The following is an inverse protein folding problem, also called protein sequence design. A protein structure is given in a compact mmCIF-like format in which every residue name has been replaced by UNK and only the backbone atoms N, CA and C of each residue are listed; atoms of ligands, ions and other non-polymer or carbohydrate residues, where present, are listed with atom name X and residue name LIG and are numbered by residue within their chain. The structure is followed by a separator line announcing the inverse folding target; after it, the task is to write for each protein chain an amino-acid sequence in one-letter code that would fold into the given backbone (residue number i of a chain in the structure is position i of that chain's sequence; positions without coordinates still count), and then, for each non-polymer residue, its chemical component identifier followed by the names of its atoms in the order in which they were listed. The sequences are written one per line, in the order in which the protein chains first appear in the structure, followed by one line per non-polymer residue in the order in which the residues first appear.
data_IF_862239228121
#
_entry.id   IF_862239228121
#
_cell.length_a   1.000
_cell.length_b   1.000
_cell.length_c   1.000
_cell.angle_alpha   90.00
_cell.angle_beta   90.00
_cell.angle_gamma   90.00
#
_symmetry.space_group_name_H-M   'P 1'
#
loop_
_entity.id
_entity.type
_entity.pdbx_description
1 polymer ?
#
# COMPACT_ATOMS: atom_id res chain seq x y z
N UNK A 1 20.90 -7.36 -33.03
CA UNK A 1 20.74 -9.09 -33.18
C UNK A 1 21.77 -9.86 -32.28
N UNK A 2 21.67 -9.86 -31.00
CA UNK A 2 22.68 -10.60 -30.53
C UNK A 2 22.18 -12.49 -30.36
N UNK A 3 23.33 -13.37 -30.81
CA UNK A 3 23.27 -14.64 -30.98
C UNK A 3 23.14 -15.25 -29.47
N UNK A 4 21.97 -15.44 -29.41
CA UNK A 4 21.81 -16.64 -27.96
C UNK A 4 22.29 -17.64 -28.25
N UNK A 5 23.71 -18.17 -28.06
CA UNK A 5 24.20 -19.37 -28.35
C UNK A 5 24.27 -20.30 -27.45
N UNK A 6 23.57 -20.01 -26.26
CA UNK A 6 23.58 -21.28 -25.11
C UNK A 6 22.25 -22.02 -24.94
N UNK A 7 21.70 -23.41 -24.73
CA UNK A 7 21.12 -24.38 -24.74
C UNK A 7 19.69 -23.39 -23.75
N UNK A 8 20.19 -21.74 -22.72
CA UNK A 8 19.30 -21.98 -21.96
C UNK A 8 18.45 -20.78 -22.46
N UNK A 9 18.49 -20.32 -23.46
CA UNK A 9 17.80 -19.57 -23.93
C UNK A 9 16.43 -19.89 -24.48
N UNK A 10 16.06 -21.18 -25.12
CA UNK A 10 15.17 -21.98 -25.80
C UNK A 10 14.54 -22.72 -24.28
N UNK A 11 14.86 -22.16 -22.49
CA UNK A 11 13.98 -22.55 -21.82
C UNK A 11 12.52 -21.50 -22.07
N UNK A 12 11.21 -21.82 -21.30
CA UNK A 12 10.01 -21.15 -21.67
C UNK A 12 10.42 -20.59 -19.70
N UNK A 13 9.94 -19.23 -19.98
CA UNK A 13 9.73 -18.37 -18.83
C UNK A 13 9.28 -18.73 -17.39
N UNK A 14 8.44 -20.04 -17.79
CA UNK A 14 7.72 -20.26 -16.56
C UNK A 14 8.85 -20.90 -15.62
N UNK A 15 9.39 -22.31 -16.52
CA UNK A 15 10.48 -23.12 -16.28
C UNK A 15 11.62 -22.27 -15.55
N UNK A 16 11.95 -21.21 -15.75
CA UNK A 16 13.25 -20.52 -15.49
C UNK A 16 12.43 -19.71 -14.35
N UNK A 17 11.70 -18.99 -14.25
CA UNK A 17 11.36 -18.88 -12.99
C UNK A 17 10.82 -19.79 -11.85
N UNK A 18 10.89 -20.95 -12.09
CA UNK A 18 10.33 -22.46 -11.01
C UNK A 18 11.76 -22.45 -11.00
N UNK A 19 13.08 -22.63 -11.85
CA UNK A 19 14.24 -22.87 -11.13
C UNK A 19 15.13 -21.53 -10.34
N UNK A 20 14.71 -20.39 -10.76
CA UNK A 20 15.37 -19.13 -9.85
C UNK A 20 14.61 -19.43 -8.39
N UNK A 21 13.12 -19.84 -8.48
CA UNK A 21 12.64 -19.98 -6.91
C UNK A 21 12.96 -21.12 -6.55
N UNK A 22 13.99 -21.90 -6.92
CA UNK A 22 14.81 -22.47 -5.75
C UNK A 22 16.06 -22.31 -5.38
N UNK A 23 16.66 -21.17 -6.06
CA UNK A 23 18.07 -20.59 -5.98
C UNK A 23 18.25 -19.60 -4.40
N UNK A 24 19.06 -19.72 -3.66
CA UNK A 24 19.54 -18.71 -2.68
C UNK A 24 19.58 -17.37 -3.51
N UNK A 25 18.85 -16.40 -2.79
CA UNK A 25 18.22 -15.10 -3.62
C UNK A 25 19.76 -14.49 -3.96
N UNK A 26 21.17 -14.85 -3.32
CA UNK A 26 22.64 -14.44 -3.70
C UNK A 26 22.83 -15.31 -5.07
N UNK A 27 22.42 -16.40 -5.21
CA UNK A 27 22.93 -16.66 -6.76
C UNK A 27 21.48 -16.41 -7.90
N UNK A 28 20.45 -15.91 -7.57
CA UNK A 28 19.52 -15.39 -8.01
C UNK A 28 20.23 -13.84 -8.68
N UNK A 29 20.63 -13.08 -7.99
CA UNK A 29 21.38 -11.94 -8.49
C UNK A 29 22.46 -12.34 -9.08
N UNK A 30 23.32 -12.97 -8.87
CA UNK A 30 24.15 -13.95 -10.19
C UNK A 30 23.83 -14.25 -11.47
N UNK A 31 22.57 -14.71 -11.21
CA UNK A 31 21.90 -15.13 -12.51
C UNK A 31 21.56 -13.81 -13.65
N UNK A 32 21.71 -12.65 -13.16
CA UNK A 32 21.46 -11.78 -13.27
C UNK A 32 22.30 -11.23 -14.68
N UNK A 33 23.39 -11.29 -14.19
CA UNK A 33 25.01 -11.86 -14.72
C UNK A 33 24.53 -12.54 -16.35
N UNK A 34 23.71 -13.42 -16.70
CA UNK A 34 23.55 -14.24 -17.48
C UNK A 34 23.12 -13.74 -18.48
N UNK A 35 22.18 -12.54 -18.56
CA UNK A 35 21.74 -12.06 -19.64
C UNK A 35 20.19 -11.29 -19.23
N UNK A 36 19.72 -10.16 -20.29
CA UNK A 36 18.84 -9.51 -19.95
C UNK A 36 17.57 -10.47 -19.62
N UNK A 37 17.30 -11.54 -20.04
CA UNK A 37 16.45 -12.22 -19.92
C UNK A 37 15.87 -12.75 -18.76
N UNK A 38 17.14 -13.66 -18.00
CA UNK A 38 17.24 -13.93 -16.72
C UNK A 38 17.29 -12.46 -15.69
N UNK A 39 17.48 -11.42 -16.19
CA UNK A 39 17.37 -9.80 -15.15
C UNK A 39 15.83 -9.52 -15.46
N UNK A 40 14.96 -10.00 -15.92
CA UNK A 40 14.13 -9.39 -15.99
C UNK A 40 13.06 -10.90 -15.30
N UNK A 41 13.35 -12.00 -15.21
CA UNK A 41 12.69 -13.44 -14.94
C UNK A 41 13.06 -13.36 -13.35
N UNK A 42 14.02 -13.08 -12.98
CA UNK A 42 14.18 -13.02 -11.64
C UNK A 42 13.41 -12.26 -10.70
N UNK A 43 12.93 -11.39 -11.52
CA UNK A 43 11.65 -10.52 -10.89
C UNK A 43 10.17 -10.76 -10.28
N UNK A 44 9.97 -11.93 -10.73
CA UNK A 44 8.87 -12.49 -10.41
C UNK A 44 9.21 -13.09 -9.50
N UNK A 45 8.77 -12.68 -8.33
CA UNK A 45 8.07 -12.74 -6.97
C UNK A 45 8.48 -13.85 -6.14
N UNK A 46 8.97 -15.16 -5.93
CA UNK A 46 9.06 -15.88 -5.54
C UNK A 46 10.76 -15.31 -5.11
N UNK A 47 11.56 -15.15 -5.75
CA UNK A 47 12.80 -14.96 -5.87
C UNK A 47 13.03 -13.56 -4.56
N UNK A 48 12.20 -12.66 -4.89
CA UNK A 48 12.19 -11.39 -4.25
C UNK A 48 11.56 -11.17 -2.50
N UNK A 49 10.95 -12.08 -2.34
CA UNK A 49 10.79 -12.65 -0.84
C UNK A 49 11.76 -13.25 -0.17
N UNK A 50 12.24 -14.17 -1.13
CA UNK A 50 13.42 -14.91 -0.49
C UNK A 50 14.76 -13.46 -0.31
N UNK A 51 14.82 -12.68 -0.47
CA UNK A 51 16.30 -11.84 -0.99
C UNK A 51 15.79 -10.64 0.25
N UNK A 52 14.81 -10.56 0.39
CA UNK A 52 13.91 -9.08 1.10
C UNK A 52 14.15 -10.06 2.45
N UNK A 53 13.67 -10.96 2.73
CA UNK A 53 14.14 -11.70 4.09
C UNK A 53 15.43 -12.53 4.25
N UNK A 54 15.97 -12.62 3.26
CA UNK A 54 18.03 -12.88 3.24
C UNK A 54 18.40 -11.76 3.71
N UNK A 55 18.16 -10.54 3.12
CA UNK A 55 18.60 -9.27 3.53
C UNK A 55 18.44 -8.71 4.66
N UNK A 56 16.68 -8.75 5.17
CA UNK A 56 16.18 -8.24 6.32
C UNK A 56 16.97 -9.57 7.50
N UNK A 57 17.34 -11.02 7.49
CA UNK A 57 17.76 -11.49 8.70
C UNK A 57 19.63 -11.72 8.29
N UNK A 58 20.24 -11.42 7.49
CA UNK A 58 21.88 -10.75 7.12
C UNK A 58 21.87 -10.06 7.48
N UNK A 59 21.01 -8.83 8.06
CA UNK A 59 21.24 -7.74 8.91
C UNK A 59 21.62 -7.90 10.17
N UNK A 60 22.80 -7.32 10.80
CA UNK A 60 22.99 -7.10 12.52
C UNK A 60 21.51 -6.34 13.06
N UNK A 61 21.25 -7.09 13.78
CA UNK A 61 19.71 -7.35 14.78
C UNK A 61 20.24 -5.76 15.57
N UNK A 62 21.35 -5.85 15.90
CA UNK A 62 22.00 -4.35 16.81
C UNK A 62 21.91 -3.12 15.85
N UNK A 63 22.18 -3.22 14.60
CA UNK A 63 21.94 -2.17 13.66
C UNK A 63 20.53 -1.67 13.86
N UNK A 64 20.66 0.34 13.85
CA UNK A 64 19.56 0.37 14.05
C UNK A 64 18.75 0.91 12.39
N UNK A 65 17.86 0.43 11.91
CA UNK A 65 17.35 0.63 10.49
C UNK A 65 16.10 1.71 10.81
N UNK A 66 16.49 3.26 10.84
CA UNK A 66 15.69 4.28 11.03
C UNK A 66 14.99 4.46 9.80
N UNK A 67 15.43 4.18 8.64
CA UNK A 67 14.17 4.35 7.72
C UNK A 67 14.21 2.97 6.57
N UNK A 68 13.45 2.39 6.06
CA UNK A 68 13.33 1.00 5.30
C UNK A 68 11.99 1.85 4.00
N UNK A 69 12.48 2.18 3.00
CA UNK A 69 11.67 2.20 1.60
C UNK A 69 11.94 0.38 0.74
N UNK A 70 10.46 0.34 0.27
CA UNK A 70 10.01 -1.02 -0.70
C UNK A 70 9.91 -0.03 -1.56
N UNK A 71 10.32 -0.18 -2.97
CA UNK A 71 9.85 0.84 -4.11
C UNK A 71 10.02 -0.42 -4.97
N UNK A 72 8.43 -1.21 -5.67
CA UNK A 72 8.42 -1.88 -6.70
C UNK A 72 7.67 -1.55 -7.99
N UNK A 73 7.92 0.00 -7.92
CA UNK A 73 7.84 0.48 -9.70
C UNK A 73 8.01 -0.01 -10.72
N UNK A 74 7.64 -0.37 -11.63
CA UNK A 74 7.71 -0.85 -12.80
C UNK A 74 7.87 -2.57 -12.90
N UNK A 75 7.34 -3.28 -11.41
CA UNK A 75 6.82 -5.00 -11.81
C UNK A 75 5.62 -5.05 -12.48
N UNK A 76 5.56 -5.76 -13.39
CA UNK A 76 3.71 -5.69 -13.88
C UNK A 76 3.49 -6.88 -13.16
N UNK A 77 3.84 -7.71 -12.44
CA UNK A 77 3.11 -9.24 -12.01
C UNK A 77 3.98 -9.25 -10.52
N UNK A 78 2.71 -8.77 -9.51
CA UNK A 78 3.38 -9.28 -7.98
C UNK A 78 2.75 -9.90 -7.42
N UNK A 79 2.18 -11.31 -8.26
CA UNK A 79 1.60 -12.51 -7.67
C UNK A 79 2.46 -13.59 -6.84
N UNK A 80 2.14 -13.64 -5.33
CA UNK A 80 2.55 -14.08 -4.94
C UNK A 80 3.54 -13.20 -3.84
N UNK A 81 3.52 -12.12 -4.20
CA UNK A 81 4.27 -10.85 -3.09
C UNK A 81 3.63 -11.40 -1.56
N UNK A 82 4.15 -11.36 -0.88
CA UNK A 82 3.73 -10.98 0.65
C UNK A 82 4.33 -9.83 1.40
N UNK A 83 3.97 -8.42 0.83
CA UNK A 83 4.09 -7.67 1.16
C UNK A 83 3.78 -7.34 2.96
N UNK A 84 2.89 -7.77 3.00
CA UNK A 84 2.53 -8.07 4.69
C UNK A 84 3.85 -8.57 5.46
N UNK A 85 4.81 -9.45 4.94
CA UNK A 85 5.39 -9.86 5.84
C UNK A 85 6.79 -9.00 6.09
N UNK A 86 6.91 -8.42 4.87
CA UNK A 86 8.02 -7.26 4.91
C UNK A 86 7.92 -6.07 5.76
N UNK A 87 6.65 -5.40 5.79
CA UNK A 87 5.94 -4.33 6.57
C UNK A 87 6.45 -4.52 7.97
N UNK A 88 5.77 -6.58 8.10
CA UNK A 88 5.54 -6.49 9.48
C UNK A 88 7.45 -7.17 10.79
N UNK A 89 7.98 -7.64 9.08
CA UNK A 89 9.51 -7.59 9.64
C UNK A 89 9.93 -6.33 9.91
N UNK A 90 10.08 -5.41 8.76
CA UNK A 90 10.82 -3.95 9.09
C UNK A 90 9.64 -3.21 10.35
N UNK A 91 9.02 -3.75 11.41
CA UNK A 91 8.53 -3.10 12.34
C UNK A 91 8.74 -4.05 13.88
N UNK A 92 9.37 -5.44 13.55
CA UNK A 92 9.96 -6.29 14.59
C UNK A 92 11.53 -5.46 14.64
N UNK A 93 12.17 -4.68 13.89
CA UNK A 93 13.60 -4.09 13.45
C UNK A 93 13.76 -2.66 13.63
N UNK A 94 12.31 -1.95 14.46
CA UNK A 94 13.24 -0.68 14.77
C UNK A 94 13.12 0.69 13.82
N UNK A 95 12.15 -0.20 12.91
CA UNK A 95 12.00 1.17 11.71
C UNK A 95 11.30 2.49 12.56
N UNK A 96 11.60 3.55 11.99
CA UNK A 96 11.05 4.91 12.24
C UNK A 96 9.87 5.29 11.13
N UNK A 97 11.15 5.08 10.16
CA UNK A 97 10.35 5.57 8.35
C UNK A 97 9.77 4.25 7.52
N UNK A 98 8.78 4.05 7.90
CA UNK A 98 8.63 3.16 6.60
C UNK A 98 7.96 4.04 5.31
N UNK A 99 8.23 3.26 3.63
CA UNK A 99 7.40 3.54 2.85
C UNK A 99 7.37 2.26 2.04
N UNK A 100 5.97 2.36 1.78
CA UNK A 100 5.57 1.00 0.68
C UNK A 100 5.54 1.77 -0.38
N UNK A 101 5.82 1.31 -1.98
CA UNK A 101 5.14 1.73 -3.14
C UNK A 101 5.60 0.74 -4.07
N UNK A 102 3.92 0.42 -4.33
CA UNK A 102 3.72 -0.79 -4.97
C UNK A 102 2.64 -0.28 -6.41
N UNK A 103 3.29 -0.50 -7.42
CA UNK A 103 2.45 0.17 -8.57
C UNK A 103 2.55 -1.12 -9.44
N UNK A 104 1.70 -2.05 -9.37
CA UNK A 104 1.53 -3.34 -10.44
C UNK A 104 0.36 -3.34 -10.91
N UNK A 105 0.35 -3.89 -12.13
CA UNK A 105 -0.96 -4.17 -13.05
C UNK A 105 -2.13 -4.77 -12.43
N UNK A 106 -1.71 -5.45 -10.98
CA UNK A 106 -3.25 -5.44 -9.86
C UNK A 106 -2.49 -4.96 -8.85
N UNK A 107 -3.79 -4.22 -8.11
CA UNK A 107 -3.18 -3.89 -6.79
C UNK A 107 -2.81 -4.82 -5.83
N UNK A 108 -1.64 -4.90 -5.07
CA UNK A 108 -1.65 -5.43 -4.25
C UNK A 108 -2.52 -5.41 -2.25
N UNK A 109 -3.28 -6.61 -1.99
CA UNK A 109 -4.14 -6.54 -1.02
C UNK A 109 -3.14 -6.47 0.13
N UNK A 110 -3.51 -5.48 1.01
CA UNK A 110 -3.10 -5.61 2.76
C UNK A 110 -5.06 -5.75 3.60
N UNK A 111 -4.68 -6.84 4.35
CA UNK A 111 -6.30 -7.32 4.48
C UNK A 111 -5.40 -7.81 5.92
N UNK A 112 -6.54 -7.34 6.82
CA UNK A 112 -6.51 -8.94 7.93
C UNK A 112 -5.87 -8.83 9.19
N UNK A 113 -4.60 -7.36 9.20
CA UNK A 113 -4.23 -7.77 10.78
C UNK A 113 -3.90 -6.21 10.65
N UNK A 114 -4.04 -5.73 12.09
CA UNK A 114 -3.19 -4.55 12.93
C UNK A 114 -1.74 -4.32 13.03
N UNK A 115 -1.15 -3.24 12.49
CA UNK A 115 -0.02 -3.03 12.48
C UNK A 115 0.86 -2.93 13.45
N UNK A 116 1.58 -3.47 14.17
CA UNK A 116 2.12 -3.31 15.51
C UNK A 116 4.00 -2.55 15.65
N UNK A 117 3.83 -1.11 15.96
CA UNK A 117 5.47 -0.97 16.00
C UNK A 117 5.32 0.31 17.42
N UNK A 118 6.09 -0.28 18.26
CA UNK A 118 6.95 0.85 19.07
C UNK A 118 7.29 1.89 18.75
N UNK A 119 7.66 2.22 17.56
CA UNK A 119 8.38 3.00 16.94
C UNK A 119 8.77 3.83 15.83
N UNK A 120 7.39 2.98 15.42
CA UNK A 120 7.13 3.55 13.50
C UNK A 120 6.60 5.27 13.83
N UNK A 121 7.23 6.24 13.32
CA UNK A 121 6.97 7.51 13.70
C UNK A 121 6.25 8.09 11.94
N UNK A 122 7.15 7.45 10.70
CA UNK A 122 6.09 8.10 9.57
C UNK A 122 5.74 6.42 8.73
N UNK A 123 4.65 6.44 8.58
CA UNK A 123 4.10 5.58 7.04
C UNK A 123 3.42 5.96 6.11
N UNK A 124 4.53 5.39 5.14
CA UNK A 124 4.09 5.82 3.73
C UNK A 124 3.67 4.47 2.87
N UNK A 125 2.27 4.63 2.17
CA UNK A 125 1.58 3.60 1.56
C UNK A 125 1.40 4.16 0.42
N UNK A 126 1.68 3.72 -0.91
CA UNK A 126 1.31 3.82 -2.53
C UNK A 126 1.19 2.92 -3.20
N UNK A 127 -0.08 3.11 -3.84
CA UNK A 127 -0.59 1.91 -4.90
C UNK A 127 -0.83 0.66 -4.42
N UNK A 128 -1.43 0.53 -3.08
CA UNK A 128 -2.01 -0.81 -2.78
C UNK A 128 -3.41 -0.63 -2.63
N UNK A 129 -4.28 -1.95 -2.32
CA UNK A 129 -5.20 -2.17 -2.46
C UNK A 129 -5.34 -2.51 -0.54
N UNK A 130 -6.08 -1.39 0.44
CA UNK A 130 -5.89 -1.81 1.83
C UNK A 130 -7.14 -2.01 2.37
N UNK A 131 -7.62 -2.99 3.19
CA UNK A 131 -9.00 -3.64 3.36
C UNK A 131 -8.91 -3.99 4.64
N UNK A 132 -10.22 -4.34 5.10
CA UNK A 132 -10.81 -4.41 6.95
C UNK A 132 -9.91 -3.32 7.39
N UNK A 133 -9.55 -4.30 8.74
CA UNK A 133 -8.76 -3.76 10.00
C UNK A 133 -7.39 -3.02 9.74
N UNK A 134 -6.87 -3.01 8.53
CA UNK A 134 -5.34 -2.65 8.34
C UNK A 134 -5.40 -1.30 8.68
N UNK A 135 -6.06 -0.42 8.58
CA UNK A 135 -5.94 0.90 8.98
C UNK A 135 -6.03 1.48 10.34
N UNK A 136 -5.98 0.50 11.35
CA UNK A 136 -6.00 0.33 12.40
C UNK A 136 -4.89 0.64 13.26
N UNK A 137 -4.20 1.67 13.66
CA UNK A 137 -3.10 2.01 14.03
C UNK A 137 -2.98 2.39 15.82
N UNK A 138 -4.10 1.78 16.11
CA UNK A 138 -4.57 2.12 17.96
C UNK A 138 -2.77 1.62 18.60
N UNK A 139 -2.09 0.22 17.65
CA UNK A 139 -1.16 -0.30 18.75
C UNK A 139 0.28 0.47 17.75
N UNK A 140 0.13 1.45 17.76
CA UNK A 140 1.46 2.19 16.91
C UNK A 140 1.70 3.62 18.08
N UNK A 141 1.90 3.69 18.73
CA UNK A 141 1.77 4.35 20.11
C UNK A 141 2.60 5.95 19.68
N UNK A 142 3.62 5.97 18.53
CA UNK A 142 3.91 6.96 18.23
C UNK A 142 4.24 7.17 16.72
N UNK A 143 3.20 6.83 16.43
CA UNK A 143 3.12 7.07 14.64
C UNK A 143 2.70 9.04 14.84
N UNK A 144 3.24 9.50 13.87
CA UNK A 144 2.93 11.18 13.85
C UNK A 144 2.49 11.26 12.49
N UNK A 145 2.80 10.65 11.42
CA UNK A 145 2.75 10.88 9.90
C UNK A 145 1.89 9.84 9.32
N UNK A 146 1.05 10.00 8.39
CA UNK A 146 0.42 8.78 7.82
C UNK A 146 0.16 9.41 6.23
N UNK A 147 0.95 8.85 5.30
CA UNK A 147 0.36 9.19 3.73
C UNK A 147 0.04 8.18 2.76
N UNK A 148 -1.42 8.35 2.48
CA UNK A 148 -1.41 7.42 1.53
C UNK A 148 -1.75 8.06 0.37
N UNK A 149 -1.55 7.43 -0.41
CA UNK A 149 -1.56 7.72 -1.91
C UNK A 149 -1.95 6.72 -3.35
N UNK A 150 -3.28 6.81 -4.19
CA UNK A 150 -3.13 6.02 -5.42
C UNK A 150 -3.59 5.07 -4.59
N UNK A 151 -4.13 4.94 -3.72
CA UNK A 151 -4.35 3.30 -2.58
C UNK A 151 -6.28 3.24 -3.21
N UNK A 152 -6.63 1.83 -2.90
CA UNK A 152 -7.94 1.69 -2.70
C UNK A 152 -8.19 1.78 -1.41
N UNK A 153 -9.00 2.02 -0.50
CA UNK A 153 -9.76 1.88 0.74
C UNK A 153 -10.89 1.26 0.59
N UNK A 154 -10.66 0.38 0.87
CA UNK A 154 -12.10 -0.44 1.57
C UNK A 154 -12.30 -0.90 2.85
N UNK A 155 -11.74 -0.01 3.98
CA UNK A 155 -11.67 -0.02 5.24
C UNK A 155 -12.97 0.85 5.75
N UNK A 156 -13.46 0.06 7.12
CA UNK A 156 -14.56 0.49 7.69
C UNK A 156 -14.06 2.13 8.08
N UNK A 157 -12.77 1.77 9.10
CA UNK A 157 -11.69 2.94 9.89
C UNK A 157 -10.42 3.32 9.50
N UNK A 158 -10.20 4.03 9.71
CA UNK A 158 -9.13 4.65 9.77
C UNK A 158 -8.72 5.00 11.35
N UNK A 159 -7.91 3.86 12.41
CA UNK A 159 -7.93 4.64 13.96
C UNK A 159 -6.24 5.07 14.56
N UNK A 160 -6.17 6.22 14.97
CA UNK A 160 -4.68 6.54 15.62
C UNK A 160 -5.33 7.66 16.86
N UNK A 161 -4.43 7.12 17.74
CA UNK A 161 -4.59 7.93 19.11
C UNK A 161 -3.31 9.13 18.73
N UNK A 162 -2.27 8.72 18.59
CA UNK A 162 -1.00 9.18 17.78
C UNK A 162 -0.16 9.95 17.29
N UNK A 163 -1.57 10.22 15.59
CA UNK A 163 -1.43 10.60 14.33
C UNK A 163 -1.58 12.04 14.84
N UNK A 164 -0.79 12.70 14.03
CA UNK A 164 -0.62 14.63 14.03
C UNK A 164 -0.91 15.02 12.66
N UNK A 165 -0.33 14.03 11.19
CA UNK A 165 -0.42 14.76 10.12
C UNK A 165 -1.10 13.08 9.08
N UNK A 166 -1.93 13.88 8.55
CA UNK A 166 -3.05 12.37 7.92
C UNK A 166 -2.99 13.48 6.69
N UNK A 167 -2.28 12.54 4.91
CA UNK A 167 -2.53 12.86 3.83
C UNK A 167 -3.18 11.76 2.79
N UNK A 168 -4.25 11.77 2.61
CA UNK A 168 -4.63 10.76 1.51
C UNK A 168 -4.84 11.58 0.06
N UNK A 169 -4.48 11.13 -1.27
CA UNK A 169 -4.18 11.81 -2.15
C UNK A 169 -4.58 10.78 -3.49
N UNK A 170 -5.12 11.12 -4.12
CA UNK A 170 -5.42 10.49 -5.46
C UNK A 170 -6.32 8.98 -5.33
N UNK A 171 -6.85 8.98 -3.77
CA UNK A 171 -7.23 7.39 -3.49
C UNK A 171 -8.81 6.92 -4.44
N UNK A 172 -8.78 5.88 -3.71
CA UNK A 172 -10.16 5.66 -3.94
C UNK A 172 -11.52 5.36 -2.90
N UNK A 173 -11.87 5.49 -2.10
CA UNK A 173 -12.58 5.68 -0.80
C UNK A 173 -13.96 4.45 -0.85
N UNK A 174 -14.52 4.01 -0.30
CA UNK A 174 -15.69 3.93 -0.19
C UNK A 174 -16.71 2.86 -1.09
N UNK A 175 -15.84 2.17 -2.34
CA UNK A 175 -16.69 1.35 -3.19
C UNK A 175 -17.69 0.97 -2.60
N UNK A 176 -17.83 0.37 -1.53
CA UNK A 176 -19.79 -0.22 -1.40
C UNK A 176 -20.25 0.74 -0.79
N UNK A 177 -20.02 1.57 -0.99
CA UNK A 177 -20.93 2.97 -0.51
C UNK A 177 -21.19 3.31 1.06
N UNK A 178 -20.24 2.57 1.96
CA UNK A 178 -20.37 2.70 3.14
C UNK A 178 -18.88 3.54 3.57
N UNK A 179 -19.50 4.55 4.60
CA UNK A 179 -18.09 5.77 4.62
C UNK A 179 -17.47 5.64 5.56
N UNK A 180 -15.73 5.75 5.21
CA UNK A 180 -15.12 5.40 5.82
C UNK A 180 -15.21 6.45 7.43
N UNK A 181 -14.92 5.95 8.18
CA UNK A 181 -14.77 7.18 9.63
C UNK A 181 -13.39 6.85 9.81
N UNK A 182 -12.98 8.43 10.21
CA UNK A 182 -11.39 8.76 10.47
C UNK A 182 -11.86 9.22 12.25
N UNK A 183 -10.84 8.52 13.06
CA UNK A 183 -11.07 8.61 14.45
C UNK A 183 -9.75 9.10 14.81
N UNK A 184 -9.31 9.90 14.66
CA UNK A 184 -7.88 10.59 14.87
C UNK A 184 -7.92 11.98 15.88
N UNK A 185 -7.86 11.88 17.37
CA UNK A 185 -8.42 12.74 17.79
C UNK A 185 -7.03 13.53 18.41
N UNK A 186 -5.65 12.90 17.78
CA UNK A 186 -4.88 14.03 17.42
C UNK A 186 -3.89 14.83 17.54
N UNK A 187 -5.40 14.93 16.01
CA UNK A 187 -4.49 15.21 14.41
C UNK A 187 -4.35 16.48 14.31
N UNK A 188 -3.46 17.46 13.88
CA UNK A 188 -3.35 19.06 13.70
C UNK A 188 -3.50 19.33 12.36
N UNK A 189 -3.05 18.26 11.33
CA UNK A 189 -3.18 18.11 9.99
C UNK A 189 -4.02 17.55 8.98
N UNK A 190 -5.09 17.92 8.27
CA UNK A 190 -5.66 16.91 7.44
C UNK A 190 -6.03 17.28 6.51
N UNK A 191 -5.41 16.26 4.71
CA UNK A 191 -5.23 16.69 3.84
C UNK A 191 -6.21 15.65 3.08
N UNK A 192 -7.01 15.73 2.33
CA UNK A 192 -8.13 14.88 1.58
C UNK A 192 -7.82 15.27 -0.24
N UNK A 193 -6.84 14.84 -0.65
CA UNK A 193 -7.08 15.61 -2.43
C UNK A 193 -7.16 14.59 -3.13
N UNK A 194 -7.94 14.87 -4.06
CA UNK A 194 -8.36 14.12 -5.36
C UNK A 194 -8.49 12.89 -5.01
N UNK A 195 -9.31 12.55 -4.20
CA UNK A 195 -10.06 11.22 -3.71
C UNK A 195 -11.43 11.01 -5.01
N UNK A 196 -11.84 9.74 -5.43
CA UNK A 196 -12.78 9.41 -5.68
C UNK A 196 -13.68 8.48 -4.88
N UNK A 197 -15.18 8.82 -4.66
CA UNK A 197 -16.23 7.76 -3.93
C UNK A 197 -16.84 9.04 -2.92
N UNK A 198 -17.22 7.82 -1.60
CA UNK A 198 -18.04 8.53 -0.65
C UNK A 198 -17.09 9.14 0.39
N UNK A 199 -16.99 10.72 0.72
CA UNK A 199 -16.22 11.42 1.46
C UNK A 199 -16.06 10.57 2.75
N UNK A 200 -15.59 10.76 3.43
CA UNK A 200 -15.09 10.07 4.65
C UNK A 200 -15.72 10.51 6.20
N UNK A 201 -16.46 9.54 7.04
CA UNK A 201 -16.80 10.90 8.50
C UNK A 201 -15.78 10.88 9.11
N UNK A 202 -15.71 12.17 9.75
CA UNK A 202 -14.72 12.38 10.65
C UNK A 202 -14.79 12.44 11.82
N UNK A 203 -14.54 12.05 13.31
CA UNK A 203 -14.79 11.67 13.78
C UNK A 203 -14.52 13.17 14.95
N UNK A 204 -15.01 13.45 15.88
CA UNK A 204 -14.18 14.45 16.73
C UNK A 204 -12.69 14.52 16.99
N UNK A 205 -11.81 15.86 16.08
CA UNK A 205 -10.90 16.31 15.93
C UNK A 205 -10.02 17.54 16.89
N UNK A 206 -10.27 17.82 17.93
CA UNK A 206 -10.16 18.96 18.52
C UNK A 206 -9.26 19.71 18.24
N UNK A 207 -8.08 18.88 18.25
CA UNK A 207 -6.61 19.48 17.97
C UNK A 207 -6.20 20.12 16.28
N UNK A 208 -7.35 19.97 15.60
CA UNK A 208 -7.17 20.69 13.92
C UNK A 208 -6.88 22.00 13.91
N UNK A 209 -5.44 22.21 13.27
CA UNK A 209 -5.16 23.29 13.36
C UNK A 209 -5.25 23.65 11.56
N UNK A 210 -5.30 22.78 10.58
CA UNK A 210 -5.09 22.66 8.87
C UNK A 210 -5.91 21.43 8.51
N UNK A 211 -6.87 21.92 7.60
CA UNK A 211 -7.79 21.58 6.74
C UNK A 211 -7.41 21.67 5.19
N UNK A 212 -7.30 20.74 4.09
CA UNK A 212 -7.36 20.72 3.32
C UNK A 212 -7.93 19.44 2.17
N UNK A 213 -9.32 20.18 1.67
CA UNK A 213 -10.21 18.98 1.22
C UNK A 213 -10.85 19.15 -0.04
N UNK A 214 -9.89 18.80 -1.01
CA UNK A 214 -10.23 19.01 -2.44
C UNK A 214 -10.73 17.69 -3.18
N UNK A 215 -12.30 17.43 -3.26
CA UNK A 215 -13.24 16.82 -4.06
C UNK A 215 -12.24 16.56 -5.91
N UNK A 216 -12.15 15.37 -5.78
CA UNK A 216 -11.75 14.88 -7.07
C UNK A 216 -12.60 15.35 -8.32
N UNK A 217 -12.20 15.57 -9.78
CA UNK A 217 -12.99 16.19 -10.55
C UNK A 217 -14.57 14.88 -10.87
N UNK A 218 -14.21 13.70 -10.40
CA UNK A 218 -15.27 12.84 -10.19
C UNK A 218 -16.05 12.30 -8.85
N UNK A 219 -15.79 12.91 -7.71
CA UNK A 219 -17.15 13.41 -6.83
C UNK A 219 -18.21 13.96 -7.48
N UNK A 220 -18.70 13.52 -8.55
CA UNK A 220 -20.10 13.44 -9.11
C UNK A 220 -20.83 12.82 -7.47
N UNK A 221 -22.37 13.35 -7.28
CA UNK A 221 -23.22 12.73 -6.46
C UNK A 221 -23.51 11.51 -6.97
N UNK A 222 -22.79 10.90 -7.75
CA UNK A 222 -22.95 9.43 -8.35
C UNK A 222 -23.35 8.58 -7.19
N UNK A 223 -25.04 8.56 -6.73
CA UNK A 223 -25.98 7.63 -6.25
C UNK A 223 -26.39 6.79 -7.51
N UNK A 224 -25.33 5.44 -7.71
CA UNK A 224 -25.54 4.85 -8.74
C UNK A 224 -26.97 3.99 -8.53
N UNK A 225 -27.70 4.47 -8.01
CA UNK A 225 -29.41 3.88 -7.55
C UNK A 225 -30.07 4.99 -8.48
N UNK A 226 -29.72 6.42 -8.59
CA UNK A 226 -30.50 7.30 -9.05
C UNK A 226 -30.53 7.12 -11.13
N UNK A 227 -30.52 6.13 -11.69
CA UNK A 227 -30.77 6.05 -12.97
C UNK A 227 -31.72 6.77 -13.68
N UNK A 228 -32.06 8.00 -13.13
CA UNK A 228 -33.30 8.58 -13.76
C UNK A 228 -32.84 9.65 -14.58
N UNK A 229 -32.88 9.36 -15.71
CA UNK A 229 -32.45 10.34 -17.13
C UNK A 229 -33.42 12.12 -17.21
N UNK A 230 -32.64 12.74 -16.07
CA UNK A 230 -33.37 14.42 -15.99
C UNK A 230 -34.49 14.37 -15.09
N UNK A 231 -35.12 13.71 -14.10
CA UNK A 231 -35.73 14.44 -13.26
C UNK A 231 -35.25 14.16 -11.96
N UNK A 232 -34.71 15.94 -11.10
CA UNK A 232 -34.37 16.16 -9.99
C UNK A 232 -35.03 15.95 -9.01
N UNK A 233 -35.02 14.43 -9.01
CA UNK A 233 -35.05 13.73 -7.38
C UNK A 233 -35.41 12.82 -7.13
N UNK A 234 -34.08 13.00 -6.45
CA UNK A 234 -33.52 11.83 -5.96
C UNK A 234 -34.06 11.08 -4.40
N UNK A 235 -35.02 10.07 -4.39
CA UNK A 235 -35.58 9.57 -3.55
C UNK A 235 -34.70 8.61 -2.34
N UNK A 236 -33.16 8.77 -2.62
CA UNK A 236 -32.54 7.83 -1.99
C UNK A 236 -32.14 8.47 -0.45
N UNK A 237 -32.27 7.31 0.45
CA UNK A 237 -31.98 7.95 1.69
C UNK A 237 -30.81 8.06 2.79
N UNK A 238 -30.05 7.94 1.08
CA UNK A 238 -28.50 8.41 1.47
C UNK A 238 -28.12 9.41 1.07
N UNK A 239 -29.14 10.32 0.25
CA UNK A 239 -28.47 11.58 -0.40
C UNK A 239 -29.44 12.41 1.11
N UNK A 240 -29.79 12.21 2.28
CA UNK A 240 -30.07 12.99 3.19
C UNK A 240 -29.00 12.69 4.41
N UNK A 241 -27.84 12.78 4.39
CA UNK A 241 -27.05 12.07 4.88
C UNK A 241 -25.88 13.36 4.42
N UNK A 242 -26.26 14.85 4.75
CA UNK A 242 -26.02 16.01 4.86
C UNK A 242 -25.25 16.34 6.41
#
# INVERSE_FOLDING_TARGET
MERCGDRFCTLPDDVVQHILGFLPALDVVRTCLLGWRWRQLWRFVGSLNRFIRQVLLLRDPGAPLDECEFDLRGYSRLYGSCPDLWIRHCTMHRVQVLQVRLYAEERVKLAGWSLISQRLVRFELHGLDLEESFLDFSSCPVLEDLKITNCLLDADKIVSRSLKHLEITGCELCWQFVPTQISAPSLISLQLDDYVGVTPILESMPLLEKASIKLGQNNEEYCNFCDNRGSGECTCDMCHIY
#
